data_IF_113402101346
#
_entry.id   IF_113402101346
#
_cell.length_a   1.000
_cell.length_b   1.000
_cell.length_c   1.000
_cell.angle_alpha   90.00
_cell.angle_beta   90.00
_cell.angle_gamma   90.00
#
_symmetry.space_group_name_H-M   'P 1'
#
loop_
_entity.id
_entity.type
_entity.pdbx_description
1 polymer ?
#
# COMPACT_ATOMS: atom_id res chain seq x y z
N UNK A 1 5.94 -16.11 28.86
CA UNK A 1 5.70 -16.04 27.11
C UNK A 1 7.32 -16.66 27.09
N UNK A 2 8.72 -16.09 27.96
CA UNK A 2 9.97 -16.70 27.48
C UNK A 2 9.67 -17.99 27.12
N UNK A 3 9.39 -18.56 28.18
CA UNK A 3 9.26 -20.23 28.49
C UNK A 3 8.79 -21.01 27.07
N UNK A 4 7.55 -20.62 26.43
CA UNK A 4 7.01 -20.61 25.51
C UNK A 4 8.56 -20.38 24.28
N UNK A 5 8.47 -19.37 23.77
CA UNK A 5 9.53 -19.08 23.03
C UNK A 5 11.17 -19.37 22.86
N UNK A 6 11.20 -20.29 24.46
CA UNK A 6 12.25 -20.92 24.13
C UNK A 6 11.77 -22.70 23.82
N UNK A 7 10.52 -22.79 23.53
CA UNK A 7 10.39 -24.27 23.44
C UNK A 7 10.66 -24.07 21.56
N UNK A 8 11.25 -23.25 21.36
CA UNK A 8 10.90 -23.56 19.37
C UNK A 8 12.40 -23.37 18.99
N UNK A 9 12.96 -24.50 18.69
CA UNK A 9 14.19 -24.55 17.59
C UNK A 9 14.36 -23.64 16.61
N UNK A 10 13.43 -23.28 15.85
CA UNK A 10 13.57 -21.93 15.03
C UNK A 10 12.51 -21.01 15.09
N UNK A 11 12.70 -19.67 14.67
CA UNK A 11 12.16 -18.29 15.05
C UNK A 11 12.50 -17.62 13.59
N UNK A 12 11.02 -17.24 12.96
CA UNK A 12 11.01 -16.68 11.44
C UNK A 12 10.47 -15.18 12.36
N UNK A 13 10.86 -14.23 11.98
CA UNK A 13 10.48 -12.88 12.30
C UNK A 13 10.27 -11.81 10.62
N UNK A 14 8.68 -12.30 10.86
CA UNK A 14 8.07 -11.13 9.53
C UNK A 14 7.97 -9.71 9.80
N UNK A 15 8.00 -9.00 8.68
CA UNK A 15 7.92 -7.95 8.34
C UNK A 15 9.43 -7.43 9.40
N UNK A 16 10.83 -8.06 9.42
CA UNK A 16 12.13 -7.74 10.19
C UNK A 16 12.88 -6.26 10.41
N UNK A 17 12.50 -5.34 9.44
CA UNK A 17 12.53 -4.09 9.66
C UNK A 17 12.05 -3.52 10.66
N UNK A 18 11.11 -3.95 11.21
CA UNK A 18 10.85 -3.83 12.96
C UNK A 18 11.35 -4.12 14.03
N UNK A 19 12.50 -4.96 13.47
CA UNK A 19 13.26 -5.53 14.55
C UNK A 19 14.04 -4.64 15.31
N UNK A 20 14.19 -3.32 14.62
CA UNK A 20 15.31 -2.34 15.48
C UNK A 20 13.99 -1.55 16.57
N UNK A 21 12.69 -1.76 16.89
CA UNK A 21 11.98 -1.14 17.37
C UNK A 21 12.67 -1.56 19.17
N UNK A 22 12.57 -1.35 20.10
CA UNK A 22 12.64 -1.18 21.34
C UNK A 22 12.30 -2.59 22.08
N UNK A 23 10.74 -2.89 22.08
CA UNK A 23 10.21 -4.13 22.19
C UNK A 23 10.57 -5.41 21.57
N UNK A 24 10.68 -5.14 19.88
CA UNK A 24 11.62 -6.22 19.38
C UNK A 24 13.00 -6.45 20.08
N UNK A 25 13.67 -5.55 19.88
CA UNK A 25 15.34 -5.82 20.36
C UNK A 25 14.84 -6.66 22.24
N UNK A 26 14.03 -6.10 22.87
CA UNK A 26 13.72 -6.90 24.09
C UNK A 26 13.84 -8.12 23.79
N UNK A 27 12.60 -8.97 23.13
CA UNK A 27 12.30 -9.66 22.59
C UNK A 27 13.36 -10.57 21.77
N UNK A 28 13.73 -10.49 20.95
CA UNK A 28 14.78 -11.05 20.09
C UNK A 28 16.09 -11.28 20.97
N UNK A 29 16.65 -10.50 22.05
CA UNK A 29 17.87 -10.93 22.71
C UNK A 29 17.27 -12.04 23.69
N UNK A 30 16.14 -12.66 24.05
CA UNK A 30 15.57 -13.26 25.03
C UNK A 30 15.26 -14.71 24.28
N UNK A 31 15.07 -14.60 23.11
CA UNK A 31 14.83 -16.00 22.22
C UNK A 31 16.44 -16.86 22.40
N UNK A 32 16.08 -18.25 23.00
CA UNK A 32 17.40 -19.21 22.86
C UNK A 32 16.93 -19.86 21.40
N UNK A 33 16.43 -19.48 20.35
CA UNK A 33 16.45 -20.74 19.46
C UNK A 33 17.49 -20.72 18.49
N UNK A 34 18.10 -22.12 18.01
CA UNK A 34 19.04 -22.63 17.41
C UNK A 34 19.11 -21.92 15.72
N UNK A 35 17.90 -21.50 15.12
CA UNK A 35 17.35 -20.57 13.88
C UNK A 35 16.73 -19.35 14.72
N UNK A 36 17.15 -18.24 13.97
CA UNK A 36 16.47 -17.20 13.73
C UNK A 36 16.67 -16.76 12.48
N UNK A 37 15.43 -16.19 12.08
CA UNK A 37 15.42 -15.39 10.53
C UNK A 37 14.56 -14.32 10.36
N UNK A 38 15.11 -13.23 10.04
CA UNK A 38 14.16 -11.96 9.68
C UNK A 38 13.68 -12.52 7.86
N UNK A 39 12.58 -11.97 7.62
CA UNK A 39 12.09 -11.57 6.37
C UNK A 39 11.16 -10.57 5.76
N UNK A 40 11.44 -9.69 4.93
CA UNK A 40 11.15 -8.07 4.76
C UNK A 40 11.38 -7.94 3.18
N UNK A 41 10.12 -7.27 2.89
CA UNK A 41 9.89 -6.75 1.39
C UNK A 41 10.95 -5.62 1.28
N UNK A 42 11.14 -5.19 2.31
CA UNK A 42 11.20 -3.43 2.62
C UNK A 42 12.88 -3.63 3.71
N UNK A 43 13.59 -4.17 3.72
CA UNK A 43 15.26 -4.48 4.51
C UNK A 43 15.75 -3.18 4.85
N UNK A 44 15.16 -2.04 4.09
CA UNK A 44 16.10 -0.81 4.20
C UNK A 44 15.72 0.15 5.09
N UNK A 45 15.77 0.72 6.25
CA UNK A 45 14.94 1.85 7.12
C UNK A 45 15.80 3.53 6.44
N UNK A 46 14.64 4.11 6.48
CA UNK A 46 15.24 5.92 6.03
C UNK A 46 16.21 6.20 7.21
N UNK A 47 15.52 5.62 8.95
CA UNK A 47 16.35 5.88 9.84
C UNK A 47 18.03 5.33 10.37
N UNK A 48 18.56 4.91 9.40
CA UNK A 48 19.71 4.21 9.22
C UNK A 48 19.87 2.89 10.79
N UNK A 49 18.60 2.59 11.00
CA UNK A 49 18.64 1.31 11.66
C UNK A 49 18.52 -0.34 11.83
N UNK A 50 18.78 -0.35 10.03
CA UNK A 50 18.93 -1.79 9.40
C UNK A 50 20.23 -2.25 10.17
N UNK A 51 21.52 -1.70 10.32
CA UNK A 51 22.17 -2.10 11.32
C UNK A 51 21.87 -2.90 12.40
N UNK A 52 20.96 -2.38 13.50
CA UNK A 52 20.27 -3.22 14.25
C UNK A 52 20.20 -4.33 14.09
N UNK A 53 19.30 -4.37 12.90
CA UNK A 53 18.13 -5.83 11.98
C UNK A 53 19.42 -6.76 12.13
N UNK A 54 20.69 -6.22 11.20
CA UNK A 54 21.41 -7.20 10.82
C UNK A 54 22.53 -8.03 12.32
N UNK A 55 22.83 -7.09 13.21
CA UNK A 55 23.45 -7.24 14.44
C UNK A 55 22.06 -8.98 15.30
N UNK A 56 21.16 -8.38 14.96
CA UNK A 56 19.92 -9.25 15.69
C UNK A 56 19.75 -10.50 15.14
N UNK A 57 19.03 -10.57 13.33
CA UNK A 57 19.17 -11.42 12.58
C UNK A 57 20.10 -12.01 11.97
N UNK A 58 21.60 -11.17 11.68
CA UNK A 58 22.30 -11.92 11.30
C UNK A 58 22.36 -10.93 9.48
N UNK A 59 23.70 -11.14 8.88
CA UNK A 59 23.45 -10.73 7.64
C UNK A 59 22.25 -11.15 6.44
N UNK A 60 21.78 -10.12 5.63
CA UNK A 60 21.41 -10.64 4.29
C UNK A 60 21.51 -12.03 3.62
N UNK A 61 20.67 -13.07 3.41
CA UNK A 61 21.31 -14.19 2.50
C UNK A 61 20.80 -14.55 1.39
N UNK A 62 19.17 -14.06 1.46
CA UNK A 62 19.09 -14.14 0.17
C UNK A 62 18.15 -12.59 0.48
N UNK A 63 17.71 -12.16 -1.31
CA UNK A 63 17.30 -11.06 -1.77
C UNK A 63 16.44 -11.75 -3.28
N UNK A 64 15.24 -11.48 -3.06
CA UNK A 64 14.65 -11.80 -4.50
C UNK A 64 13.72 -10.27 -4.75
N UNK A 65 13.97 -10.02 -5.74
CA UNK A 65 13.69 -8.52 -6.26
C UNK A 65 11.94 -8.78 -6.98
N UNK A 66 11.29 -7.39 -6.88
CA UNK A 66 10.32 -7.44 -7.78
C UNK A 66 10.21 -7.79 -9.17
N UNK A 67 11.45 -7.07 -9.47
CA UNK A 67 12.38 -7.62 -11.35
C UNK A 67 11.92 -8.91 -11.28
N UNK A 68 12.58 -9.71 -10.19
CA UNK A 68 12.88 -11.32 -10.22
C UNK A 68 11.37 -12.02 -10.24
N UNK A 69 10.65 -11.63 -9.68
CA UNK A 69 9.20 -11.60 -9.81
C UNK A 69 8.33 -11.81 -10.64
N UNK A 70 8.82 -10.62 -11.60
CA UNK A 70 7.85 -10.33 -12.77
C UNK A 70 8.75 -11.05 -13.39
N UNK A 71 9.85 -11.22 -13.84
CA UNK A 71 10.67 -12.55 -14.54
C UNK A 71 9.77 -13.43 -14.88
N UNK A 72 9.62 -14.29 -13.29
CA UNK A 72 9.61 -15.18 -12.90
C UNK A 72 7.42 -16.14 -13.42
N UNK A 73 6.84 -14.42 -13.15
CA UNK A 73 5.56 -14.49 -13.63
C UNK A 73 5.05 -14.25 -14.68
N UNK A 74 6.28 -13.69 -15.57
CA UNK A 74 5.95 -13.24 -17.12
C UNK A 74 5.29 -12.03 -17.08
N UNK A 75 5.06 -11.24 -16.22
CA UNK A 75 3.95 -10.16 -15.95
C UNK A 75 5.02 -8.90 -16.13
N UNK A 76 4.37 -8.23 -17.39
CA UNK A 76 4.88 -6.62 -17.52
C UNK A 76 4.60 -5.26 -16.09
N UNK A 77 5.97 -4.87 -16.30
CA UNK A 77 4.82 -3.62 -15.43
C UNK A 77 5.00 -2.50 -16.03
N UNK A 78 4.43 -1.41 -16.19
CA UNK A 78 4.78 -0.35 -17.19
C UNK A 78 3.73 0.87 -15.85
N UNK A 79 4.89 1.85 -16.34
CA UNK A 79 4.69 2.92 -15.58
C UNK A 79 4.54 4.27 -16.63
N UNK A 80 3.18 5.19 -16.61
CA UNK A 80 2.77 5.65 -17.45
C UNK A 80 2.39 6.98 -16.49
N UNK A 81 3.71 7.84 -16.37
CA UNK A 81 3.22 9.15 -15.57
C UNK A 81 2.18 10.31 -16.52
N UNK A 82 1.70 10.85 -15.51
CA UNK A 82 0.34 11.94 -16.13
C UNK A 82 0.84 13.06 -15.73
N UNK A 83 1.24 13.98 -16.55
CA UNK A 83 1.16 15.40 -16.03
C UNK A 83 0.37 16.70 -16.06
N UNK A 84 0.05 17.08 -15.05
CA UNK A 84 -0.86 17.80 -14.85
C UNK A 84 -0.39 19.59 -14.45
N UNK A 85 -0.88 20.79 -14.80
CA UNK A 85 -0.33 22.00 -14.30
C UNK A 85 -1.38 22.30 -13.04
N UNK A 86 -0.75 22.57 -12.13
CA UNK A 86 -0.36 22.88 -11.03
C UNK A 86 -0.66 24.79 -10.57
N UNK A 87 -1.35 24.98 -10.40
CA UNK A 87 -0.94 26.62 -9.63
C UNK A 87 -0.22 26.53 -8.47
N UNK A 88 0.88 27.20 -8.72
CA UNK A 88 1.53 27.76 -7.36
C UNK A 88 1.21 28.75 -6.84
N UNK A 89 0.71 28.47 -5.47
CA UNK A 89 0.85 29.92 -4.65
C UNK A 89 1.61 30.02 -3.61
N UNK A 90 1.60 31.05 -3.27
CA UNK A 90 2.80 31.65 -2.22
C UNK A 90 2.60 30.42 -0.86
N UNK A 91 1.61 30.16 -0.50
CA UNK A 91 1.05 28.97 0.83
C UNK A 91 1.81 28.11 0.23
N UNK A 92 1.07 27.13 -1.28
CA UNK A 92 1.83 26.09 -1.33
C UNK A 92 2.88 25.70 -1.74
N UNK A 93 4.20 26.99 -1.96
CA UNK A 93 5.79 27.25 -2.22
C UNK A 93 6.05 26.46 -0.16
N UNK A 94 5.49 27.64 0.43
CA UNK A 94 6.41 27.30 2.03
C UNK A 94 5.55 26.57 2.51
N UNK A 95 4.61 25.54 1.93
CA UNK A 95 3.90 24.21 2.88
C UNK A 95 3.40 23.52 2.04
N UNK A 96 4.67 22.28 2.54
CA UNK A 96 3.83 21.16 1.37
C UNK A 96 2.68 20.19 1.24
N UNK A 97 2.05 20.50 2.65
CA UNK A 97 0.89 20.18 2.53
C UNK A 97 -0.15 20.65 2.23
N UNK A 98 0.19 22.05 2.34
CA UNK A 98 -0.94 23.01 0.93
C UNK A 98 -0.79 22.87 -0.10
N UNK A 99 0.17 22.26 -0.58
CA UNK A 99 0.53 22.31 -1.79
C UNK A 99 0.04 20.16 -2.58
N UNK A 100 0.06 19.66 -1.48
CA UNK A 100 -0.67 18.36 -2.07
C UNK A 100 -2.13 18.24 -1.43
N UNK A 101 -2.71 19.75 -0.80
CA UNK A 101 -4.03 19.78 -0.58
C UNK A 101 -4.44 20.35 -2.39
N UNK A 102 -4.01 21.27 -2.78
CA UNK A 102 -4.02 22.05 -3.82
C UNK A 102 -4.17 21.14 -4.97
N UNK A 103 -3.24 20.26 -5.08
CA UNK A 103 -3.29 19.43 -5.79
C UNK A 103 -4.57 18.09 -5.62
N UNK A 104 -5.15 17.77 -4.13
CA UNK A 104 -6.17 17.03 -4.22
C UNK A 104 -7.56 17.81 -4.71
N UNK A 105 -7.72 18.92 -4.56
CA UNK A 105 -8.52 19.95 -5.09
C UNK A 105 -8.73 20.54 -6.56
N UNK A 106 -7.60 20.13 -7.53
CA UNK A 106 -7.28 20.30 -8.97
C UNK A 106 -9.01 19.34 -9.69
N UNK A 107 -9.83 20.08 -9.86
CA UNK A 107 -10.50 19.51 -10.82
C UNK A 107 -10.36 19.25 -12.35
N UNK A 108 -9.36 20.07 -12.51
CA UNK A 108 -9.06 19.31 -14.21
C UNK A 108 -8.73 18.24 -13.85
N UNK A 109 -7.56 17.78 -12.82
CA UNK A 109 -6.68 16.80 -12.24
C UNK A 109 -7.27 15.75 -11.97
N UNK A 110 -8.34 15.82 -11.42
CA UNK A 110 -9.59 15.03 -11.07
C UNK A 110 -10.33 14.29 -12.34
N UNK A 111 -10.69 15.24 -13.07
CA UNK A 111 -11.33 14.59 -14.42
C UNK A 111 -10.74 13.78 -15.21
N UNK A 112 -9.49 14.19 -15.02
CA UNK A 112 -7.91 13.08 -15.69
C UNK A 112 -7.91 11.87 -14.98
N UNK A 113 -7.80 11.65 -13.85
CA UNK A 113 -7.83 10.58 -12.95
C UNK A 113 -9.14 9.98 -12.98
N UNK A 114 -10.17 10.38 -13.55
CA UNK A 114 -11.17 9.85 -13.86
C UNK A 114 -11.90 9.40 -14.98
N UNK A 115 -11.50 9.98 -15.93
CA UNK A 115 -11.35 9.42 -17.69
C UNK A 115 -9.76 8.11 -17.76
N UNK A 116 -9.08 8.43 -17.20
CA UNK A 116 -8.24 7.17 -17.16
C UNK A 116 -8.52 5.81 -16.01
N UNK A 117 -9.46 6.02 -15.28
CA UNK A 117 -9.99 5.19 -14.65
C UNK A 117 -11.27 4.83 -15.75
N UNK A 118 -11.63 5.13 -16.18
CA UNK A 118 -12.67 4.70 -17.21
C UNK A 118 -12.25 3.75 -18.35
N UNK A 119 -11.21 4.24 -18.85
CA UNK A 119 -10.27 3.57 -20.31
C UNK A 119 -9.79 2.71 -19.26
N UNK A 120 -9.60 2.45 -18.00
CA UNK A 120 -9.02 1.20 -17.77
C UNK A 120 -9.74 0.05 -17.73
N UNK A 121 -10.88 0.39 -16.81
CA UNK A 121 -12.31 -0.09 -16.91
C UNK A 121 -12.90 -1.04 -18.33
N UNK A 122 -12.46 0.14 -19.44
CA UNK A 122 -13.03 -0.44 -20.53
C UNK A 122 -11.96 -1.34 -21.26
N UNK A 123 -10.38 -1.61 -20.78
CA UNK A 123 -9.42 -2.59 -20.95
C UNK A 123 -9.59 -3.57 -20.44
N UNK A 124 -10.67 -3.91 -19.45
CA UNK A 124 -11.07 -4.96 -18.50
C UNK A 124 -9.98 -4.61 -17.13
N UNK A 125 -9.55 -3.61 -17.05
CA UNK A 125 -8.16 -3.97 -15.74
C UNK A 125 -9.46 -3.44 -14.71
N UNK A 126 -8.58 -3.72 -13.62
CA UNK A 126 -9.14 -3.31 -12.49
C UNK A 126 -8.19 -2.79 -11.69
N UNK A 127 -8.55 -0.93 -11.48
CA UNK A 127 -8.25 -0.12 -10.60
C UNK A 127 -8.22 0.14 -9.18
N UNK A 128 -7.15 0.53 -9.06
CA UNK A 128 -7.30 0.81 -7.69
C UNK A 128 -6.52 2.31 -7.50
N UNK A 129 -7.50 3.45 -6.44
CA UNK A 129 -6.92 4.70 -6.74
C UNK A 129 -6.22 5.09 -5.40
N UNK A 130 -5.31 5.43 -5.36
CA UNK A 130 -5.00 5.98 -3.96
C UNK A 130 -4.56 7.40 -3.43
N UNK A 131 -4.86 7.80 -2.54
CA UNK A 131 -4.86 9.38 -2.08
C UNK A 131 -4.60 9.43 -0.55
N UNK A 132 -4.02 10.67 -0.40
CA UNK A 132 -3.85 10.69 0.83
C UNK A 132 -5.01 11.29 1.68
N UNK A 133 -5.74 11.70 1.45
CA UNK A 133 -7.19 12.60 2.23
C UNK A 133 -8.17 12.23 1.83
N UNK A 134 -8.84 12.07 3.06
CA UNK A 134 -9.85 11.55 3.09
C UNK A 134 -11.28 12.12 2.29
N UNK A 135 -11.02 13.20 2.21
CA UNK A 135 -12.49 14.15 0.92
C UNK A 135 -11.98 14.10 -0.09
N UNK A 136 -10.71 13.97 -0.62
CA UNK A 136 -10.34 13.41 -2.24
C UNK A 136 -10.50 12.44 -2.41
N UNK A 137 -10.32 11.41 -1.61
CA UNK A 137 -11.23 9.95 -1.92
C UNK A 137 -12.73 10.00 -1.97
N UNK A 138 -13.42 10.51 -1.36
CA UNK A 138 -14.83 10.29 -1.48
C UNK A 138 -15.32 11.58 -2.58
N UNK A 139 -14.31 12.46 -3.60
CA UNK A 139 -14.53 13.03 -4.34
C UNK A 139 -14.52 12.39 -5.27
N UNK A 140 -13.23 11.43 -5.17
CA UNK A 140 -13.20 10.30 -6.44
C UNK A 140 -13.89 9.63 -6.90
N UNK A 141 -14.64 9.22 -5.56
CA UNK A 141 -15.38 7.97 -5.28
C UNK A 141 -16.93 8.34 -6.14
N UNK A 142 -17.20 9.34 -5.77
CA UNK A 142 -18.57 9.80 -6.56
C UNK A 142 -18.31 10.41 -8.07
N UNK A 143 -17.28 11.04 -8.25
CA UNK A 143 -17.02 10.99 -9.62
C UNK A 143 -17.19 9.67 -10.41
N UNK A 144 -16.95 8.62 -9.78
CA UNK A 144 -17.02 7.32 -10.16
C UNK A 144 -17.86 6.27 -9.92
N UNK A 145 -19.26 7.07 -9.37
CA UNK A 145 -20.13 5.96 -9.49
C UNK A 145 -20.68 5.87 -10.57
N UNK A 146 -21.50 4.53 -10.92
CA UNK A 146 -21.80 4.20 -12.31
C UNK A 146 -20.60 3.72 -13.11
N UNK A 147 -19.61 3.67 -13.11
CA UNK A 147 -18.56 3.33 -13.81
C UNK A 147 -18.04 2.41 -14.25
N UNK A 148 -18.52 1.44 -12.91
CA UNK A 148 -18.02 -0.39 -12.82
C UNK A 148 -19.36 -0.68 -12.31
N UNK A 149 -19.60 -1.94 -12.34
CA UNK A 149 -20.23 -2.90 -11.28
C UNK A 149 -20.19 -2.62 -9.58
N UNK A 150 -19.14 -2.43 -9.52
CA UNK A 150 -18.72 -2.43 -8.42
C UNK A 150 -17.47 -1.46 -7.66
N UNK A 151 -18.26 -0.40 -7.27
CA UNK A 151 -17.27 0.14 -6.40
C UNK A 151 -17.13 0.37 -4.94
N UNK A 152 -15.63 0.29 -4.41
CA UNK A 152 -15.66 0.39 -2.86
C UNK A 152 -14.73 1.20 -2.64
N UNK A 153 -14.90 2.02 -1.25
CA UNK A 153 -14.20 3.48 -1.01
C UNK A 153 -13.64 2.92 0.65
N UNK A 154 -12.22 2.72 0.65
CA UNK A 154 -11.24 2.24 1.84
C UNK A 154 -10.63 3.60 2.81
N UNK A 155 -11.13 4.08 3.70
CA UNK A 155 -10.61 5.45 4.33
C UNK A 155 -10.52 5.22 5.40
N UNK A 156 -10.16 6.37 6.13
CA UNK A 156 -9.51 6.47 7.56
C UNK A 156 -10.92 7.01 8.60
N UNK A 157 -11.89 6.98 7.70
CA UNK A 157 -13.62 7.41 8.67
C UNK A 157 -14.21 5.84 8.68
N UNK A 158 -13.92 5.08 8.42
CA UNK A 158 -14.64 3.32 8.22
C UNK A 158 -14.29 2.83 9.20
N UNK A 159 -15.15 2.31 10.14
CA UNK A 159 -14.63 1.67 11.42
C UNK A 159 -14.31 0.26 10.70
N UNK A 160 -13.62 -0.57 11.92
CA UNK A 160 -12.80 -2.01 12.00
C UNK A 160 -13.79 -2.69 11.27
N UNK A 161 -15.20 -2.93 11.60
CA UNK A 161 -15.92 -3.59 11.12
C UNK A 161 -16.44 -3.25 9.51
N UNK A 162 -16.76 -1.67 9.12
CA UNK A 162 -17.23 -1.73 8.07
C UNK A 162 -16.00 -2.17 6.69
N UNK A 163 -14.43 -1.80 7.29
CA UNK A 163 -13.25 -2.06 6.88
C UNK A 163 -13.40 -3.94 5.75
N UNK A 164 -13.92 -4.59 7.30
CA UNK A 164 -13.80 -6.03 7.26
C UNK A 164 -14.58 -5.90 6.21
N UNK A 165 -15.84 -5.67 6.58
CA UNK A 165 -17.37 -6.05 5.00
C UNK A 165 -16.80 -5.64 4.12
N UNK A 166 -16.01 -4.49 3.40
CA UNK A 166 -15.66 -4.60 2.43
C UNK A 166 -14.18 -5.39 1.49
N UNK A 167 -13.72 -5.28 2.66
CA UNK A 167 -12.81 -6.48 2.24
C UNK A 167 -13.03 -7.89 1.82
N UNK A 168 -14.30 -8.26 2.74
CA UNK A 168 -15.07 -9.70 1.81
C UNK A 168 -15.64 -9.26 0.50
N UNK A 169 -16.16 -7.73 0.98
CA UNK A 169 -17.58 -7.72 -0.74
C UNK A 169 -16.26 -8.14 -1.30
N UNK A 170 -15.09 -6.97 -1.63
CA UNK A 170 -13.95 -7.10 -2.56
C UNK A 170 -13.96 -8.93 -3.20
N UNK A 171 -13.78 -9.82 -2.31
CA UNK A 171 -13.32 -11.08 -2.15
C UNK A 171 -14.60 -11.69 -3.37
N UNK A 172 -15.85 -11.59 -2.85
CA UNK A 172 -16.88 -12.09 -3.35
C UNK A 172 -17.67 -11.77 -4.78
N UNK A 173 -16.58 -10.13 -5.50
CA UNK A 173 -16.76 -9.88 -6.62
C UNK A 173 -16.38 -10.82 -7.71
N UNK A 174 -17.68 -11.17 -8.70
CA UNK A 174 -17.18 -11.92 -10.21
C UNK A 174 -16.23 -11.59 -10.71
N UNK A 175 -15.46 -12.65 -11.39
CA UNK A 175 -14.49 -11.76 -12.24
C UNK A 175 -14.83 -11.09 -13.62
N UNK A 176 -15.93 -11.57 -13.82
CA UNK A 176 -16.41 -10.84 -15.08
C UNK A 176 -16.92 -9.24 -14.60
N UNK A 177 -17.57 -8.95 -13.57
CA UNK A 177 -18.11 -8.24 -12.86
C UNK A 177 -16.64 -6.94 -13.04
N UNK A 178 -16.69 -5.46 -13.30
CA UNK A 178 -15.78 -4.41 -13.49
C UNK A 178 -15.72 -3.86 -12.13
N UNK A 179 -14.41 -3.17 -11.70
CA UNK A 179 -14.30 -3.09 -10.25
C UNK A 179 -13.59 -1.85 -10.24
N UNK A 180 -14.02 -1.01 -9.44
CA UNK A 180 -13.03 -0.30 -8.71
C UNK A 180 -12.85 0.40 -6.98
N UNK A 181 -11.43 0.23 -6.64
CA UNK A 181 -11.00 0.49 -5.56
C UNK A 181 -10.77 1.61 -5.80
N UNK A 182 -11.26 2.70 -4.30
CA UNK A 182 -10.98 3.93 -3.97
C UNK A 182 -10.29 3.75 -2.70
N UNK A 183 -9.25 4.34 -2.23
CA UNK A 183 -8.81 4.19 -1.00
C UNK A 183 -7.76 5.17 -0.37
N UNK A 184 -7.73 5.42 0.95
CA UNK A 184 -6.72 6.51 1.58
C UNK A 184 -5.17 5.04 1.52
N UNK A 185 -4.13 5.97 1.25
CA UNK A 185 -3.12 5.25 1.74
C UNK A 185 -2.40 4.51 2.98
N UNK A 186 -3.11 4.48 4.32
CA UNK A 186 -2.97 4.05 5.80
C UNK A 186 -3.94 2.82 5.50
N UNK A 187 -5.54 2.48 4.60
CA UNK A 187 -6.24 1.45 4.68
C UNK A 187 -5.79 0.52 3.82
N UNK A 188 -4.92 0.64 2.55
CA UNK A 188 -4.33 -0.35 1.59
C UNK A 188 -2.87 -0.11 2.01
N UNK A 189 -2.87 -0.58 2.94
CA UNK A 189 -0.98 -1.33 3.81
C UNK A 189 -0.82 -2.12 3.95
N UNK A 190 -0.27 -2.71 4.86
CA UNK A 190 0.45 -4.16 5.24
C UNK A 190 -0.77 -5.05 5.62
N UNK A 191 -0.42 -6.46 4.86
CA UNK A 191 -1.78 -6.83 4.80
C UNK A 191 -3.13 -6.38 4.73
N UNK A 192 -3.11 -5.79 3.03
CA UNK A 192 -4.24 -5.58 2.32
C UNK A 192 -2.89 -6.80 1.14
N UNK A 193 -4.62 -8.08 0.66
CA UNK A 193 -4.04 -8.26 -0.17
C UNK A 193 -5.07 -8.74 -1.12
N UNK A 194 -5.05 -8.44 -2.65
CA UNK A 194 -6.48 -8.52 -3.27
C UNK A 194 -6.02 -8.64 -4.76
N UNK A 195 -5.60 -9.54 -4.98
CA UNK A 195 -4.78 -10.54 -6.31
C UNK A 195 -5.42 -10.06 -7.89
N UNK A 196 -6.85 -9.49 -7.72
CA UNK A 196 -7.29 -8.95 -8.53
C UNK A 196 -6.59 -7.38 -8.96
N UNK A 197 -6.87 -6.88 -8.16
CA UNK A 197 -6.00 -5.40 -8.26
C UNK A 197 -4.85 -5.44 -9.21
N UNK A 198 -4.98 -4.81 -10.61
CA UNK A 198 -3.67 -4.94 -11.77
C UNK A 198 -3.19 -3.49 -12.19
N UNK A 199 -3.97 -2.63 -11.91
CA UNK A 199 -3.91 -1.05 -12.25
C UNK A 199 -4.01 -0.15 -10.95
N UNK A 200 -2.65 0.93 -10.50
CA UNK A 200 -2.65 1.06 -9.50
C UNK A 200 -2.28 3.35 -9.88
N UNK A 201 -3.46 3.67 -9.79
CA UNK A 201 -3.21 4.83 -9.60
C UNK A 201 -3.10 5.82 -8.81
N UNK A 202 -1.76 6.49 -8.59
CA UNK A 202 -1.70 7.46 -7.19
C UNK A 202 -1.95 8.90 -7.76
N UNK A 203 -3.20 8.98 -7.13
CA UNK A 203 -3.99 10.31 -7.73
C UNK A 203 -3.59 11.57 -6.68
N UNK A 204 -2.76 11.33 -5.36
CA UNK A 204 -2.09 12.19 -4.82
C UNK A 204 -0.57 11.91 -3.87
N UNK A 205 0.28 12.20 -3.56
CA UNK A 205 1.28 11.92 -2.84
C UNK A 205 0.69 11.12 -1.64
N UNK A 206 1.11 9.82 -1.49
CA UNK A 206 0.61 8.93 -0.33
C UNK A 206 2.12 8.46 0.42
#
# INVERSE_FOLDING_TARGET
>A
YQDMLNSYGMVIMDECHHAASKTSIQLLQKINAKYVYGVSATPKRGDHLDRIIYMLLGPQRHKFTALDRAKQQGIGHYFIPRYTRMIETEESKQNINKAYQNISENDARNRMITEDVKSSIHLGLTPVILTRYKEHAKVLYQMLEGVADNIFLLYGDNTDRQNLEIRESLKQVKKEESLILVATGQKIGEGFDCPRLDTLMLAAPV
#
